data_IF_782587289446
#
_entry.id   IF_782587289446
#
_cell.length_a   1.000
_cell.length_b   1.000
_cell.length_c   1.000
_cell.angle_alpha   90.00
_cell.angle_beta   90.00
_cell.angle_gamma   90.00
#
_symmetry.space_group_name_H-M   'P 1'
#
loop_
_entity.id
_entity.type
_entity.pdbx_description
1 polymer ?
#
# COMPACT_ATOMS: atom_id res chain seq x y z
N UNK A 1 -36.80 -8.66 19.20
CA UNK A 1 -35.63 -7.77 19.15
C UNK A 1 -34.20 -7.96 20.02
N UNK A 2 -33.26 -8.05 19.50
CA UNK A 2 -32.29 -8.17 19.26
C UNK A 2 -31.79 -6.70 19.77
N UNK A 3 -30.84 -6.05 20.55
CA UNK A 3 -30.11 -4.93 20.21
C UNK A 3 -28.37 -5.85 20.16
N UNK A 4 -28.42 -4.82 19.18
CA UNK A 4 -26.65 -4.99 18.96
C UNK A 4 -26.98 -3.78 19.44
N UNK A 5 -25.94 -3.45 20.08
CA UNK A 5 -25.11 -2.81 20.68
C UNK A 5 -23.80 -2.48 20.04
N UNK A 6 -23.76 -1.59 18.68
CA UNK A 6 -22.59 -1.05 17.84
C UNK A 6 -21.11 -0.52 19.64
N UNK A 7 -20.46 -1.01 19.51
CA UNK A 7 -19.24 -0.42 20.42
C UNK A 7 -18.46 0.45 19.61
N UNK A 8 -19.41 2.03 19.71
CA UNK A 8 -18.11 3.32 19.13
C UNK A 8 -17.79 3.55 19.98
N UNK A 9 -15.99 2.93 19.53
CA UNK A 9 -15.33 3.92 19.92
C UNK A 9 -15.22 5.39 20.10
N UNK A 10 -15.52 5.70 20.80
CA UNK A 10 -15.65 7.55 20.81
C UNK A 10 -14.20 7.92 20.34
N UNK A 11 -14.44 8.96 19.60
CA UNK A 11 -13.77 10.01 18.36
C UNK A 11 -12.57 10.53 19.02
N UNK A 12 -11.86 9.97 20.84
CA UNK A 12 -11.42 11.16 21.47
C UNK A 12 -9.80 10.45 21.65
N UNK A 13 -9.85 8.92 21.53
CA UNK A 13 -8.93 8.14 22.34
C UNK A 13 -7.45 8.36 21.33
N UNK A 14 -7.10 8.50 20.47
CA UNK A 14 -6.40 9.10 19.54
C UNK A 14 -5.76 10.18 20.12
N UNK A 15 -5.49 10.52 21.45
CA UNK A 15 -4.41 11.26 21.94
C UNK A 15 -3.07 11.36 21.50
N UNK A 16 -2.45 11.95 20.10
CA UNK A 16 -1.36 12.04 19.93
C UNK A 16 -0.63 12.95 20.65
N UNK A 17 0.26 12.40 21.35
CA UNK A 17 1.22 13.02 22.32
C UNK A 17 1.91 14.81 21.74
N UNK A 18 1.18 15.70 21.78
CA UNK A 18 1.24 17.00 20.66
C UNK A 18 2.75 17.49 20.84
N UNK A 19 3.94 16.58 21.34
CA UNK A 19 5.23 16.93 21.84
C UNK A 19 5.76 16.18 21.14
N UNK A 20 5.60 15.93 20.18
CA UNK A 20 6.72 14.89 18.85
C UNK A 20 5.91 15.06 17.58
N UNK A 21 5.95 15.45 17.15
CA UNK A 21 5.25 15.65 15.39
C UNK A 21 5.73 14.90 14.73
N UNK A 22 7.17 13.91 14.94
CA UNK A 22 7.70 13.23 14.21
C UNK A 22 7.28 11.60 15.00
N UNK A 23 6.57 10.86 13.70
CA UNK A 23 6.58 9.17 13.93
C UNK A 23 7.55 8.31 13.33
N UNK A 24 7.76 7.32 13.33
CA UNK A 24 8.11 5.93 12.15
C UNK A 24 7.32 5.25 11.72
N UNK A 25 7.64 5.11 10.78
CA UNK A 25 6.44 4.17 10.03
C UNK A 25 7.42 3.15 9.42
N UNK A 26 6.50 2.05 9.36
CA UNK A 26 7.11 0.65 8.41
C UNK A 26 6.37 0.70 7.13
N UNK A 27 7.12 0.72 6.40
CA UNK A 27 6.33 0.18 4.67
C UNK A 27 6.59 -1.12 4.29
N UNK A 28 5.86 -1.73 3.94
CA UNK A 28 6.02 -3.26 3.58
C UNK A 28 5.22 -3.47 2.04
N UNK A 29 6.10 -4.05 1.13
CA UNK A 29 5.31 -4.28 -0.12
C UNK A 29 5.21 -6.27 -0.35
N UNK A 30 3.84 -6.55 -0.32
CA UNK A 30 2.79 -8.00 -0.57
C UNK A 30 3.26 -8.29 -1.78
N UNK A 31 2.77 -7.42 -3.04
CA UNK A 31 2.71 -8.23 -3.97
C UNK A 31 2.44 -6.74 -5.34
N UNK A 32 3.26 -7.20 -6.05
CA UNK A 32 3.14 -6.58 -7.17
C UNK A 32 2.22 -7.04 -8.57
N UNK A 33 1.39 -5.91 -9.16
CA UNK A 33 1.26 -6.98 -10.17
C UNK A 33 0.59 -5.83 -11.48
N UNK A 34 0.46 -6.51 -12.83
CA UNK A 34 0.43 -6.06 -13.99
C UNK A 34 1.67 -5.18 -14.20
N UNK A 35 2.72 -4.78 -14.18
CA UNK A 35 4.01 -4.58 -14.80
C UNK A 35 4.78 -5.34 -15.41
N UNK A 36 4.83 -5.41 -16.92
CA UNK A 36 5.70 -6.30 -17.43
C UNK A 36 7.00 -6.41 -16.83
N UNK A 37 7.81 -7.30 -17.19
CA UNK A 37 8.91 -7.69 -17.06
C UNK A 37 9.77 -8.40 -18.23
N UNK A 38 10.91 -8.38 -18.20
CA UNK A 38 11.75 -8.89 -18.89
C UNK A 38 12.21 -9.86 -18.02
N UNK A 39 13.34 -11.19 -18.60
CA UNK A 39 12.99 -12.25 -18.36
C UNK A 39 14.36 -12.56 -16.99
N UNK A 40 15.16 -11.31 -17.12
CA UNK A 40 16.09 -11.10 -16.10
C UNK A 40 16.17 -9.78 -15.04
N UNK A 41 14.90 -8.94 -15.81
CA UNK A 41 14.31 -8.33 -14.59
C UNK A 41 13.51 -8.81 -13.45
N UNK A 42 13.63 -8.14 -12.39
CA UNK A 42 13.36 -8.49 -10.94
C UNK A 42 13.09 -6.77 -10.66
N UNK A 43 11.96 -7.00 -9.38
CA UNK A 43 11.06 -6.09 -8.94
C UNK A 43 11.64 -5.68 -7.71
N UNK A 44 11.96 -4.20 -7.68
CA UNK A 44 12.57 -3.42 -6.61
C UNK A 44 11.72 -2.17 -5.67
N UNK A 45 11.97 -1.84 -5.02
CA UNK A 45 10.92 -0.89 -4.44
C UNK A 45 11.64 0.23 -3.33
N UNK A 46 11.48 1.75 -3.85
CA UNK A 46 11.87 2.70 -3.15
C UNK A 46 10.85 3.29 -2.50
N UNK A 47 10.59 3.55 -0.97
CA UNK A 47 10.12 4.50 -0.24
C UNK A 47 10.92 5.16 0.37
N UNK A 48 9.98 6.85 0.27
CA UNK A 48 10.94 7.74 0.84
C UNK A 48 9.88 9.25 1.50
N UNK A 49 9.77 10.12 2.10
CA UNK A 49 8.98 11.23 2.23
C UNK A 49 9.67 12.18 1.06
N UNK A 50 8.95 12.42 0.43
CA UNK A 50 8.75 13.47 -0.70
C UNK A 50 9.91 14.56 -0.47
N UNK A 51 9.39 15.41 0.79
CA UNK A 51 10.29 16.33 0.91
C UNK A 51 11.49 15.98 1.38
N UNK A 52 11.80 14.41 1.32
CA UNK A 52 13.42 14.31 1.67
C UNK A 52 13.98 13.03 0.70
N UNK A 53 14.58 13.12 -0.30
CA UNK A 53 14.56 12.16 -1.34
C UNK A 53 16.03 11.32 -1.01
N UNK A 54 16.80 11.98 -0.23
CA UNK A 54 18.29 11.67 0.36
C UNK A 54 17.65 10.13 1.19
N UNK A 55 16.82 10.48 2.09
CA UNK A 55 15.84 9.51 2.79
C UNK A 55 15.46 8.05 2.25
N UNK A 56 15.75 8.34 1.30
CA UNK A 56 15.30 6.75 0.10
C UNK A 56 16.44 5.59 0.54
N UNK A 57 14.64 4.47 1.24
CA UNK A 57 15.00 3.06 1.15
C UNK A 57 14.38 2.07 0.29
N UNK A 58 15.60 1.52 -0.27
CA UNK A 58 15.82 0.62 -1.57
C UNK A 58 14.99 -0.84 -1.01
N UNK A 59 13.95 -1.95 -1.27
CA UNK A 59 13.65 -2.70 -0.25
C UNK A 59 12.83 -4.05 -1.62
N UNK A 60 12.41 -4.76 -1.08
CA UNK A 60 12.13 -5.93 -2.66
C UNK A 60 10.37 -6.25 -1.80
N UNK A 61 9.97 -6.66 -3.12
CA UNK A 61 8.77 -7.15 -3.11
C UNK A 61 8.89 -8.29 -1.86
N UNK A 62 7.90 -8.46 -0.67
CA UNK A 62 7.91 -9.21 0.04
C UNK A 62 8.54 -8.72 1.15
N UNK A 63 9.27 -7.03 1.43
CA UNK A 63 10.25 -6.99 2.19
C UNK A 63 9.35 -5.63 2.73
N UNK A 64 9.87 -4.73 3.50
CA UNK A 64 9.81 -3.68 3.71
C UNK A 64 10.60 -2.68 4.11
N UNK A 65 10.80 -1.52 4.33
CA UNK A 65 11.53 -0.38 5.01
C UNK A 65 10.70 0.37 6.35
N UNK A 66 11.87 1.05 6.91
CA UNK A 66 11.75 1.81 8.17
C UNK A 66 12.21 3.36 8.11
N UNK A 67 11.29 4.03 7.63
CA UNK A 67 10.89 5.20 7.46
C UNK A 67 11.13 6.03 9.14
N UNK A 68 12.32 6.74 9.48
CA UNK A 68 12.22 7.21 10.70
C UNK A 68 12.03 8.77 10.87
N UNK A 69 11.33 9.19 12.10
CA UNK A 69 10.96 10.65 12.24
C UNK A 69 10.61 11.21 10.62
N UNK A 70 9.59 10.68 10.62
CA UNK A 70 8.37 11.77 9.79
C UNK A 70 7.00 12.36 10.19
N UNK A 71 6.88 13.25 9.54
CA UNK A 71 6.15 14.62 10.03
C UNK A 71 4.68 14.02 9.50
N UNK A 72 3.63 13.90 10.14
CA UNK A 72 2.70 13.83 10.36
C UNK A 72 1.79 14.68 8.68
N UNK A 73 2.65 15.63 8.47
CA UNK A 73 2.29 16.44 7.11
C UNK A 73 2.94 15.87 5.81
N UNK A 74 3.68 14.87 5.97
CA UNK A 74 4.74 14.26 5.37
C UNK A 74 3.94 13.29 3.81
N UNK A 75 4.23 12.91 3.02
CA UNK A 75 4.39 12.33 2.26
C UNK A 75 4.78 10.93 1.74
N UNK A 76 4.27 10.12 1.94
CA UNK A 76 5.17 8.65 1.41
C UNK A 76 5.34 8.70 0.18
N UNK A 77 6.30 8.56 -0.06
CA UNK A 77 6.13 8.21 -1.92
C UNK A 77 7.00 7.26 -2.09
N UNK A 78 6.22 6.31 -2.74
CA UNK A 78 6.99 4.30 -3.18
C UNK A 78 7.07 4.30 -5.09
N UNK A 79 7.96 4.27 -5.29
CA UNK A 79 8.23 3.69 -6.49
C UNK A 79 8.51 2.21 -6.56
N UNK A 80 8.22 2.16 -7.80
CA UNK A 80 8.32 0.65 -8.20
C UNK A 80 8.90 0.57 -9.54
N UNK A 81 10.44 -0.04 -9.44
CA UNK A 81 11.13 -0.07 -10.74
C UNK A 81 11.74 -1.72 -11.01
N UNK A 82 11.66 -1.96 -12.15
CA UNK A 82 12.01 -2.94 -13.09
C UNK A 82 13.67 -2.90 -13.00
N UNK A 83 14.58 -3.89 -12.66
CA UNK A 83 15.89 -3.98 -12.40
C UNK A 83 16.41 -5.33 -12.70
N UNK A 84 17.85 -4.97 -13.18
CA UNK A 84 18.62 -6.62 -13.82
C UNK A 84 19.49 -7.03 -12.54
N UNK A 85 19.23 -8.13 -12.01
CA UNK A 85 19.40 -9.04 -10.78
C UNK A 85 21.03 -8.57 -10.39
N UNK A 86 21.70 -8.74 -11.10
CA UNK A 86 23.26 -8.03 -10.76
C UNK A 86 23.20 -6.21 -10.23
N UNK A 87 22.19 -5.75 -10.45
CA UNK A 87 22.44 -4.49 -9.49
C UNK A 87 21.26 -4.70 -8.38
N UNK A 88 20.31 -5.36 -7.83
CA UNK A 88 20.25 -5.55 -6.84
C UNK A 88 21.09 -5.51 -5.61
N UNK A 89 21.09 -4.57 -4.35
CA UNK A 89 21.58 -4.49 -3.30
C UNK A 89 22.67 -3.70 -3.25
N UNK A 90 23.09 -2.73 -3.70
CA UNK A 90 23.79 -1.24 -3.83
C UNK A 90 22.51 -0.48 -2.94
N UNK A 91 22.56 -0.12 -1.81
CA UNK A 91 21.97 0.98 -1.16
C UNK A 91 22.68 2.07 -1.30
N UNK A 92 22.56 3.11 -1.76
CA UNK A 92 22.77 4.27 -2.79
C UNK A 92 23.59 4.45 -3.32
N UNK A 93 23.45 3.42 -4.24
CA UNK A 93 23.54 3.15 -5.80
C UNK A 93 22.61 4.46 -6.64
N UNK A 94 23.10 5.71 -7.18
CA UNK A 94 22.19 6.38 -7.97
C UNK A 94 21.42 5.59 -8.95
N UNK A 95 20.55 6.29 -9.61
CA UNK A 95 19.29 5.77 -10.42
C UNK A 95 19.78 5.29 -11.98
N UNK A 96 20.97 5.46 -12.21
CA UNK A 96 21.39 5.74 -13.88
C UNK A 96 21.77 4.83 -14.71
N UNK A 97 22.06 3.57 -14.22
CA UNK A 97 22.40 2.24 -15.13
C UNK A 97 21.34 0.90 -14.70
N UNK A 98 20.41 0.87 -15.57
CA UNK A 98 19.79 -0.52 -15.33
C UNK A 98 18.80 -0.91 -14.38
N UNK A 99 18.05 0.36 -14.18
CA UNK A 99 16.61 0.58 -13.71
C UNK A 99 15.60 1.12 -14.55
N UNK A 100 14.59 0.35 -14.81
CA UNK A 100 13.60 1.36 -15.45
C UNK A 100 11.89 1.13 -14.58
N UNK A 101 11.65 2.85 -14.62
CA UNK A 101 10.73 3.07 -13.55
C UNK A 101 9.15 2.04 -14.17
N UNK A 102 8.57 1.60 -13.28
CA UNK A 102 7.38 0.90 -13.62
C UNK A 102 6.20 1.84 -13.29
N UNK A 103 6.43 2.57 -12.31
CA UNK A 103 5.46 3.71 -11.29
C UNK A 103 5.42 4.11 -9.61
N UNK A 104 4.51 4.70 -9.71
CA UNK A 104 4.94 5.64 -8.44
C UNK A 104 3.05 5.36 -8.03
N UNK A 105 3.57 5.79 -6.27
CA UNK A 105 1.99 5.97 -5.70
C UNK A 105 2.89 6.99 -4.91
N UNK A 106 1.97 7.86 -3.95
CA UNK A 106 2.19 9.04 -3.30
C UNK A 106 0.26 8.67 -2.00
N UNK A 107 1.36 8.72 -0.86
CA UNK A 107 0.39 8.63 -0.49
C UNK A 107 0.56 9.58 1.23
N UNK A 108 -0.52 10.27 1.79
CA UNK A 108 -0.63 11.53 2.74
C UNK A 108 -0.58 11.07 4.25
N UNK A 109 0.33 11.05 4.57
CA UNK A 109 0.11 10.79 6.18
C UNK A 109 -0.95 10.93 7.11
N UNK A 110 -0.97 12.47 6.76
CA UNK A 110 -2.34 12.72 7.25
C UNK A 110 -3.98 12.63 6.89
N UNK A 111 -3.65 12.21 5.79
CA UNK A 111 -4.70 11.65 5.36
C UNK A 111 -5.33 10.14 5.69
N UNK A 112 -3.65 9.74 6.23
CA UNK A 112 -3.77 8.15 6.86
C UNK A 112 -4.49 8.18 7.83
N UNK A 113 -4.68 9.28 8.65
CA UNK A 113 -4.47 9.45 10.35
C UNK A 113 -5.41 9.76 9.79
N UNK A 114 -6.21 10.31 9.43
CA UNK A 114 -8.09 10.88 9.14
C UNK A 114 -8.72 9.80 8.47
N UNK A 115 -8.41 9.32 7.55
CA UNK A 115 -9.44 8.76 7.24
C UNK A 115 -9.05 6.92 7.23
N UNK A 116 -8.55 6.66 8.08
CA UNK A 116 -7.41 5.42 8.09
C UNK A 116 -7.59 4.70 9.84
N UNK A 117 -7.92 5.05 10.73
CA UNK A 117 -8.53 4.86 11.93
C UNK A 117 -7.02 4.69 12.45
N UNK A 118 -6.05 5.61 12.97
CA UNK A 118 -4.47 5.51 13.50
C UNK A 118 -3.67 5.24 12.44
N UNK A 119 -3.85 5.87 11.14
CA UNK A 119 -2.36 5.52 10.28
C UNK A 119 -2.46 4.38 9.93
N UNK A 120 -2.83 3.29 9.92
CA UNK A 120 -2.97 2.42 9.56
C UNK A 120 -3.66 1.84 7.60
N UNK A 121 -2.84 1.62 6.87
CA UNK A 121 -3.14 0.95 5.56
C UNK A 121 -2.62 -0.36 5.88
N UNK A 122 -3.69 -1.63 6.02
CA UNK A 122 -3.22 -3.12 5.81
C UNK A 122 -3.56 -3.89 4.42
N UNK A 123 -2.24 -4.68 3.78
CA UNK A 123 -2.36 -5.55 2.65
C UNK A 123 -3.49 -4.77 2.02
N UNK A 124 -3.03 -3.18 1.38
CA UNK A 124 -4.22 -2.37 0.12
C UNK A 124 -4.32 -2.29 -0.69
N UNK A 125 -4.72 -2.75 -1.82
CA UNK A 125 -3.81 -2.49 -3.71
C UNK A 125 -4.20 -1.11 -3.67
N UNK A 126 -3.28 -0.40 -4.38
CA UNK A 126 -3.52 0.98 -4.69
C UNK A 126 -3.09 1.02 -6.61
N UNK A 127 -3.62 1.71 -7.19
CA UNK A 127 -3.12 1.59 -8.45
C UNK A 127 -1.85 2.76 -8.79
N UNK A 128 -0.68 2.25 -9.36
CA UNK A 128 0.30 2.68 -9.82
C UNK A 128 0.02 3.99 -10.78
N UNK A 129 0.75 5.57 -10.69
CA UNK A 129 0.59 6.29 -11.80
C UNK A 129 1.91 6.16 -12.35
N UNK A 130 1.55 5.59 -13.88
CA UNK A 130 2.49 5.63 -14.56
C UNK A 130 3.79 6.71 -15.21
N UNK A 131 5.35 6.23 -15.68
CA UNK A 131 6.26 7.24 -15.80
C UNK A 131 5.53 8.13 -17.10
N UNK A 132 5.45 9.23 -17.05
CA UNK A 132 4.75 10.06 -18.38
C UNK A 132 3.32 10.12 -18.36
N UNK A 133 2.94 9.99 -16.99
CA UNK A 133 1.42 10.55 -16.76
C UNK A 133 0.73 11.78 -16.13
N UNK A 134 1.95 12.35 -16.78
CA UNK A 134 2.17 13.72 -15.63
C UNK A 134 1.22 14.66 -16.86
N UNK A 135 0.62 14.35 -17.93
CA UNK A 135 -0.60 14.97 -19.34
C UNK A 135 -1.74 15.20 -18.76
N UNK A 136 -1.58 16.71 -17.95
CA UNK A 136 -2.74 17.70 -18.23
C UNK A 136 -3.90 17.38 -17.51
N UNK A 137 -4.35 16.10 -16.96
CA UNK A 137 -5.01 15.87 -15.87
C UNK A 137 -4.39 15.92 -14.36
N UNK A 138 -5.20 16.37 -13.44
CA UNK A 138 -4.93 16.16 -12.03
C UNK A 138 -4.11 14.53 -11.25
N UNK A 139 -3.50 14.69 -11.00
CA UNK A 139 -3.31 13.12 -10.41
C UNK A 139 -4.26 12.49 -9.69
N UNK A 140 -4.63 11.44 -9.81
CA UNK A 140 -5.77 10.76 -9.52
C UNK A 140 -5.67 10.85 -8.27
N UNK A 141 -6.96 10.82 -7.46
CA UNK A 141 -7.04 10.85 -5.72
C UNK A 141 -6.86 10.02 -5.33
N UNK A 142 -6.65 10.15 -3.71
CA UNK A 142 -6.13 8.80 -3.29
C UNK A 142 -6.98 7.29 -3.32
N UNK A 143 -8.34 8.12 -3.09
CA UNK A 143 -9.89 7.10 -3.22
C UNK A 143 -9.70 6.40 -4.48
N UNK A 144 -9.53 7.55 -5.63
CA UNK A 144 -9.27 6.89 -7.36
C UNK A 144 -8.60 5.52 -7.01
N UNK A 145 -7.41 5.67 -6.71
CA UNK A 145 -6.18 4.84 -6.84
C UNK A 145 -6.64 3.53 -5.85
N UNK A 146 -7.04 3.93 -4.56
CA UNK A 146 -7.65 2.36 -3.49
C UNK A 146 -8.69 1.86 -4.58
N UNK A 147 -9.83 2.70 -5.16
CA UNK A 147 -10.88 1.95 -6.16
C UNK A 147 -10.28 0.68 -6.89
N UNK A 148 -9.39 1.73 -7.86
CA UNK A 148 -8.51 1.60 -9.22
C UNK A 148 -7.86 0.12 -8.93
N UNK A 149 -7.85 0.39 -7.69
CA UNK A 149 -6.01 -0.81 -7.53
C UNK A 149 -7.13 -2.17 -6.87
N UNK A 150 -8.21 -2.10 -6.44
CA UNK A 150 -8.99 -3.20 -6.02
C UNK A 150 -9.73 -3.54 -7.13
N UNK A 151 -10.19 -2.71 -8.23
CA UNK A 151 -11.55 -3.00 -9.10
C UNK A 151 -10.50 -3.33 -10.20
N UNK A 152 -9.13 -3.07 -10.72
CA UNK A 152 -8.97 -3.29 -12.20
C UNK A 152 -7.86 -4.32 -12.31
N UNK A 153 -7.99 -5.51 -13.12
CA UNK A 153 -6.77 -6.56 -13.56
C UNK A 153 -5.71 -6.09 -14.32
N UNK A 154 -5.88 -5.29 -14.89
CA UNK A 154 -4.89 -4.41 -16.09
C UNK A 154 -4.31 -3.55 -15.93
N UNK A 155 -4.58 -2.59 -14.53
CA UNK A 155 -3.31 -1.34 -14.92
C UNK A 155 -2.35 -1.88 -13.55
N UNK A 156 -1.08 -1.75 -13.77
CA UNK A 156 0.04 -1.16 -12.84
C UNK A 156 -0.62 -0.86 -11.73
N UNK A 157 -0.21 -2.15 -10.11
CA UNK A 157 -0.84 -1.52 -9.14
C UNK A 157 0.09 -2.60 -7.87
N UNK A 158 -0.04 -2.38 -6.60
CA UNK A 158 1.27 -2.64 -5.52
C UNK A 158 -0.09 -2.45 -4.51
N UNK A 159 0.35 -3.86 -3.62
CA UNK A 159 -0.26 -4.47 -2.15
C UNK A 159 0.95 -3.78 -1.13
N UNK A 160 0.20 -2.79 -0.75
CA UNK A 160 1.17 -2.12 0.58
C UNK A 160 0.57 -2.78 2.08
N UNK A 161 1.22 -2.09 2.75
CA UNK A 161 1.01 -2.16 4.22
C UNK A 161 1.65 -0.70 4.94
N UNK A 162 0.88 0.10 5.56
CA UNK A 162 1.54 1.08 5.58
C UNK A 162 1.37 1.03 7.70
N UNK A 163 2.18 1.30 8.23
CA UNK A 163 1.92 1.57 9.87
C UNK A 163 3.04 1.92 10.60
N UNK A 164 2.46 1.99 12.22
CA UNK A 164 3.71 2.67 12.77
C UNK A 164 4.85 1.75 13.03
N UNK A 165 6.13 1.96 13.02
CA UNK A 165 7.07 1.03 13.17
C UNK A 165 7.15 0.64 14.13
N UNK A 166 6.57 0.62 15.74
CA UNK A 166 6.35 0.20 17.07
C UNK A 166 5.42 -0.74 16.83
N UNK A 167 4.22 -0.82 15.33
CA UNK A 167 3.26 -2.15 15.62
C UNK A 167 3.68 -2.95 14.32
N UNK A 168 4.77 -2.87 14.33
CA UNK A 168 5.58 -4.08 13.34
C UNK A 168 6.59 -5.04 14.32
N UNK A 169 6.05 -6.44 14.15
CA UNK A 169 7.19 -6.76 14.67
C UNK A 169 8.51 -7.47 14.20
N UNK A 170 9.56 -8.32 14.63
CA UNK A 170 11.07 -8.30 13.93
C UNK A 170 11.12 -8.51 12.52
N UNK A 171 10.00 -9.27 12.10
CA UNK A 171 9.98 -9.51 10.57
C UNK A 171 8.98 -8.87 9.96
N UNK A 172 8.68 -7.93 9.67
CA UNK A 172 7.82 -7.05 9.07
C UNK A 172 6.90 -7.25 8.68
N UNK A 173 6.09 -8.43 9.76
CA UNK A 173 4.80 -8.67 9.95
C UNK A 173 4.19 -7.90 11.32
N UNK A 174 3.01 -7.07 10.83
CA UNK A 174 2.16 -6.15 12.24
C UNK A 174 1.89 -6.97 13.00
N UNK A 175 2.81 -6.59 14.44
CA UNK A 175 2.47 -7.32 15.79
C UNK A 175 0.54 -7.23 16.19
N UNK A 176 0.04 -8.40 15.92
CA UNK A 176 -1.37 -9.16 16.11
C UNK A 176 -0.55 -9.86 17.74
N UNK A 177 -0.43 -8.89 18.53
CA UNK A 177 -0.11 -9.29 20.37
C UNK A 177 -1.21 -9.56 20.87
N UNK A 178 -1.67 -10.83 20.70
CA UNK A 178 -3.16 -11.14 21.26
C UNK A 178 -3.47 -10.89 22.89
N UNK A 179 -1.87 -10.50 23.30
CA UNK A 179 -1.71 -9.55 24.93
C UNK A 179 -1.68 -8.14 24.67
N UNK A 180 -2.05 -7.36 23.66
CA UNK A 180 -1.55 -6.08 23.53
C UNK A 180 -2.97 -5.34 24.18
N UNK A 181 -2.94 -3.97 25.08
CA UNK A 181 -3.82 -3.72 25.55
C UNK A 181 -5.81 -4.13 24.58
N UNK A 182 -6.14 -3.63 25.48
CA UNK A 182 -8.29 -3.99 24.88
C UNK A 182 -7.73 -2.70 23.32
N UNK A 183 -7.66 -1.25 24.19
CA UNK A 183 -7.16 0.11 22.90
C UNK A 183 -6.49 -0.40 21.54
N UNK A 184 -5.52 -1.19 21.89
CA UNK A 184 -4.62 -1.11 21.25
C UNK A 184 -5.03 -2.14 19.81
N UNK A 185 -5.76 -3.38 21.02
CA UNK A 185 -6.15 -4.34 19.86
C UNK A 185 -7.41 -3.85 19.40
N UNK A 186 -8.64 -3.05 19.85
CA UNK A 186 -9.74 -2.17 18.99
C UNK A 186 -9.33 -1.09 17.71
N UNK A 187 -7.90 -0.87 18.17
CA UNK A 187 -7.49 0.25 16.79
C UNK A 187 -6.69 -0.61 15.31
N UNK A 188 -6.09 -1.40 16.07
CA UNK A 188 -5.79 -2.67 14.82
C UNK A 188 -6.99 -3.36 14.48
N UNK A 189 -7.63 -3.82 15.00
CA UNK A 189 -8.85 -5.05 14.36
C UNK A 189 -9.71 -4.03 13.67
N UNK A 190 -10.19 -2.65 13.67
CA UNK A 190 -10.89 -1.73 12.28
C UNK A 190 -10.19 -1.71 11.31
N UNK A 191 -8.46 -1.79 10.85
CA UNK A 191 -7.48 -2.05 9.26
C UNK A 191 -8.14 -3.53 9.37
N UNK A 192 -7.87 -4.64 10.07
CA UNK A 192 -7.98 -5.67 9.84
C UNK A 192 -9.32 -6.46 9.47
N UNK A 193 -10.39 -6.03 10.18
CA UNK A 193 -11.57 -6.30 9.57
C UNK A 193 -12.24 -5.24 8.16
N UNK A 194 -11.75 -4.49 8.03
CA UNK A 194 -12.15 -3.76 6.68
C UNK A 194 -11.16 -4.35 5.63
N UNK A 195 -10.25 -4.64 5.90
CA UNK A 195 -8.83 -5.67 4.88
C UNK A 195 -10.08 -6.84 4.25
N UNK A 196 -10.60 -7.60 6.25
CA UNK A 196 -11.53 -8.59 5.60
C UNK A 196 -12.87 -8.73 4.45
N UNK A 197 -13.02 -7.35 4.92
CA UNK A 197 -14.30 -7.28 4.42
C UNK A 197 -14.11 -6.89 2.82
N UNK A 198 -12.84 -5.96 2.43
CA UNK A 198 -12.36 -5.57 1.56
C UNK A 198 -12.22 -7.11 0.60
N UNK A 199 -11.36 -8.49 1.00
CA UNK A 199 -10.75 -9.59 0.19
C UNK A 199 -12.43 -10.26 0.07
N UNK A 200 -13.20 -10.11 0.69
CA UNK A 200 -14.78 -10.60 0.77
C UNK A 200 -15.34 -10.19 -0.35
N UNK A 201 -15.92 -8.86 -0.49
CA UNK A 201 -15.98 -8.37 -1.49
C UNK A 201 -15.18 -8.22 -3.24
N UNK A 202 -14.14 -8.05 -2.93
CA UNK A 202 -12.88 -9.04 -3.97
C UNK A 202 -13.20 -10.09 -4.67
N UNK A 203 -13.55 -10.92 -3.36
CA UNK A 203 -13.69 -12.27 -3.42
C UNK A 203 -15.16 -12.63 -4.49
N UNK A 204 -15.94 -11.73 -3.63
CA UNK A 204 -17.20 -12.25 -4.49
C UNK A 204 -17.57 -11.62 -5.76
N UNK A 205 -16.66 -10.29 -5.97
CA UNK A 205 -16.59 -9.95 -7.45
C UNK A 205 -15.99 -10.69 -8.45
N UNK A 206 -14.78 -11.61 -7.68
CA UNK A 206 -14.22 -12.07 -9.34
C UNK A 206 -14.80 -13.62 -9.10
N UNK A 207 -15.77 -13.94 -8.76
CA UNK A 207 -17.12 -15.34 -8.69
C UNK A 207 -17.82 -14.68 -9.17
N UNK A 208 -18.37 -13.15 -8.80
CA UNK A 208 -19.50 -13.08 -9.97
C UNK A 208 -19.45 -12.63 -11.36
N UNK A 209 -17.88 -12.41 -11.70
CA UNK A 209 -17.22 -12.27 -13.32
C UNK A 209 -18.18 -13.81 -13.80
N UNK A 210 -19.02 -13.59 -14.98
CA UNK A 210 -19.52 -14.64 -16.00
C UNK A 210 -17.77 -14.76 -16.53
N UNK A 211 -18.23 -16.32 -16.42
CA UNK A 211 -17.66 -16.86 -17.55
C UNK A 211 -17.16 -16.56 -18.89
N UNK A 212 -16.22 -15.99 -19.25
CA UNK A 212 -15.97 -16.05 -20.86
C UNK A 212 -16.72 -16.84 -22.01
N UNK A 213 -18.14 -16.70 -22.32
CA UNK A 213 -18.65 -17.88 -22.47
C UNK A 213 -17.88 -18.31 -24.37
N UNK A 214 -17.42 -19.24 -23.78
CA UNK A 214 -16.31 -19.78 -25.23
C UNK A 214 -18.44 -20.37 -26.00
N UNK A 215 -18.47 -19.60 -27.02
CA UNK A 215 -19.82 -19.76 -27.89
C UNK A 215 -20.59 -18.83 -28.41
N UNK A 216 -20.18 -18.21 -29.12
CA UNK A 216 -20.14 -17.78 -30.45
C UNK A 216 -19.35 -17.48 -31.82
N UNK A 217 -18.70 -18.34 -32.39
CA UNK A 217 -18.29 -18.32 -33.77
C UNK A 217 -18.55 -20.31 -34.27
N UNK A 218 -19.82 -20.36 -35.01
CA UNK A 218 -20.25 -21.53 -35.58
C UNK A 218 -20.44 -21.03 -37.35
N UNK A 219 -20.03 -21.82 -38.22
CA UNK A 219 -19.29 -21.21 -39.31
C UNK A 219 -20.56 -20.86 -40.15
N UNK A 220 -20.75 -20.30 -40.96
CA UNK A 220 -21.78 -19.98 -42.36
C UNK A 220 -21.06 -19.55 -43.39
N UNK A 221 -20.88 -20.63 -44.48
CA UNK A 221 -20.78 -20.90 -46.22
C UNK A 221 -19.50 -20.02 -46.53
#
# INVERSE_FOLDING_TARGET
QLSSQLFGAGSRDCTFDARSSDLDFAVACHEVRGVPLAENELLLLTAWDARRPAGQQAFAVGGGCHLKSQDVGAKLKVQVWATVHETWGRPGAEPASGRRACGQVCVDFGRLARECDGMVLYQTWLALELPGDASGDQPASFQERLREGALHSQRPRVCLTICKAADVGPQGSPLLAADAPPAARVGQWGALLRSQQQHAMMSSALHAQPAPTAGDQAPEE
#
